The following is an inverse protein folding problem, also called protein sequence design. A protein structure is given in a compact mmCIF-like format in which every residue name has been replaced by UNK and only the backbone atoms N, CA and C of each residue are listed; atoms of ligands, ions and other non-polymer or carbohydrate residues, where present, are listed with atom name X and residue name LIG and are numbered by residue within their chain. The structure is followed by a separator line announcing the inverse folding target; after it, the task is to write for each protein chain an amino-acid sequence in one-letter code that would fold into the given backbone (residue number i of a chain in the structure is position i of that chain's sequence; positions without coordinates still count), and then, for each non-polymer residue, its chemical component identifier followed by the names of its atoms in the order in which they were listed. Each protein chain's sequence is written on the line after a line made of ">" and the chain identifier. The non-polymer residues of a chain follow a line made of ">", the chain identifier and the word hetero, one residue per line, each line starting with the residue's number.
data_IF_241250279004
#
_entry.id   IF_241250279004
#
_cell.length_a   1.000
_cell.length_b   1.000
_cell.length_c   1.000
_cell.angle_alpha   90.00
_cell.angle_beta   90.00
_cell.angle_gamma   90.00
#
_symmetry.space_group_name_H-M   'P 1'
#
loop_
_entity.id
_entity.type
_entity.pdbx_description
1 polymer ?
#
# COMPACT_ATOMS: atom_id res chain seq x y z
N UNK A 1 -17.63 -11.46 -11.65
CA UNK A 1 -18.18 -10.25 -11.31
C UNK A 1 -17.74 -9.27 -11.53
N UNK A 2 -16.99 -9.40 -12.66
CA UNK A 2 -16.21 -7.47 -13.76
C UNK A 2 -16.47 -7.83 -14.47
N UNK A 3 -17.49 -8.64 -15.51
CA UNK A 3 -18.21 -8.47 -16.74
C UNK A 3 -19.29 -7.64 -16.23
N UNK A 4 -19.90 -7.63 -15.23
CA UNK A 4 -21.39 -6.70 -14.58
C UNK A 4 -20.87 -5.57 -13.89
N UNK A 5 -19.62 -5.16 -13.48
CA UNK A 5 -19.66 -3.94 -12.88
C UNK A 5 -18.83 -2.65 -13.73
N UNK A 6 -19.70 -1.74 -13.47
CA UNK A 6 -19.36 -0.81 -14.33
C UNK A 6 -18.70 0.36 -12.99
N UNK A 7 -17.23 0.91 -13.14
CA UNK A 7 -16.68 2.14 -12.38
C UNK A 7 -17.63 2.98 -12.02
N UNK A 8 -17.46 3.64 -10.98
CA UNK A 8 -18.59 4.64 -11.11
C UNK A 8 -17.39 6.09 -11.12
N UNK A 9 -18.38 7.45 -11.32
CA UNK A 9 -17.60 8.68 -11.33
C UNK A 9 -16.71 8.66 -10.02
N UNK A 10 -15.77 9.76 -10.06
CA UNK A 10 -15.05 10.04 -8.56
C UNK A 10 -15.93 11.03 -8.08
N UNK A 11 -16.04 11.12 -6.94
CA UNK A 11 -16.99 11.96 -6.29
C UNK A 11 -16.16 13.10 -5.45
N UNK A 12 -14.63 12.86 -5.87
CA UNK A 12 -13.48 13.37 -5.10
C UNK A 12 -13.68 15.18 -5.25
N UNK A 13 -13.29 16.31 -4.61
CA UNK A 13 -13.46 17.18 -4.62
C UNK A 13 -12.75 18.08 -5.76
N UNK A 14 -12.80 18.91 -6.75
CA UNK A 14 -12.19 19.35 -7.84
C UNK A 14 -10.81 19.90 -7.57
N UNK A 15 -9.60 18.89 -8.01
CA UNK A 15 -8.03 19.27 -7.97
C UNK A 15 -7.42 18.51 -6.36
N UNK A 16 -8.39 17.45 -5.93
CA UNK A 16 -8.14 16.70 -5.33
C UNK A 16 -6.79 16.01 -5.49
N UNK A 17 -5.81 15.62 -5.11
CA UNK A 17 -4.74 14.55 -5.30
C UNK A 17 -5.16 13.28 -5.79
N UNK A 18 -6.27 12.68 -5.36
CA UNK A 18 -6.43 11.02 -5.38
C UNK A 18 -6.66 10.94 -6.73
N UNK A 19 -7.25 12.34 -7.51
CA UNK A 19 -7.54 11.71 -9.14
C UNK A 19 -5.68 11.11 -9.56
N UNK A 20 -4.73 11.86 -9.39
CA UNK A 20 -2.97 11.40 -9.86
C UNK A 20 -3.17 9.98 -9.60
N UNK A 21 -3.52 9.06 -8.59
CA UNK A 21 -3.41 8.28 -8.14
C UNK A 21 -4.20 7.22 -8.46
N UNK A 22 -4.99 7.51 -9.24
CA UNK A 22 -6.34 6.36 -9.17
C UNK A 22 -5.73 6.34 -10.98
N UNK A 23 -5.38 7.13 -11.71
CA UNK A 23 -4.95 7.39 -12.73
C UNK A 23 -3.60 6.45 -13.29
N UNK A 24 -2.31 6.56 -12.18
CA UNK A 24 -1.38 6.10 -11.98
C UNK A 24 -1.38 4.56 -12.10
N UNK A 25 -2.51 3.87 -11.28
CA UNK A 25 -3.14 2.73 -10.93
C UNK A 25 -3.74 2.31 -11.73
N UNK A 26 -4.21 2.58 -12.72
CA UNK A 26 -5.08 1.86 -13.91
C UNK A 26 -4.13 2.35 -14.89
N UNK A 27 -3.54 3.20 -14.97
CA UNK A 27 -2.45 2.82 -15.99
C UNK A 27 -1.64 2.04 -15.82
N UNK A 28 -1.01 1.85 -14.85
CA UNK A 28 0.24 0.83 -14.62
C UNK A 28 -0.40 -0.35 -14.32
N UNK A 29 -2.08 -0.69 -13.95
CA UNK A 29 -2.73 -1.76 -13.96
C UNK A 29 -2.46 -2.58 -15.83
N UNK A 30 -2.88 -1.38 -16.59
CA UNK A 30 -2.56 -1.65 -18.17
C UNK A 30 -1.29 -2.08 -18.56
N UNK A 31 -0.52 -1.04 -18.46
CA UNK A 31 0.87 -1.31 -18.81
C UNK A 31 1.11 -3.12 -18.55
N UNK A 32 1.28 -3.30 -17.34
CA UNK A 32 1.36 -4.59 -16.34
C UNK A 32 0.67 -5.86 -17.19
N UNK A 33 -0.42 -5.30 -18.36
CA UNK A 33 -2.02 -5.88 -18.40
C UNK A 33 -2.34 -6.86 -17.49
N UNK A 34 -2.33 -6.56 -16.38
CA UNK A 34 -3.30 -7.43 -15.20
C UNK A 34 -4.70 -7.54 -15.35
N UNK A 35 -5.25 -8.59 -15.99
CA UNK A 35 -7.21 -8.56 -16.03
C UNK A 35 -7.67 -8.37 -14.61
N UNK A 36 -8.64 -7.61 -15.37
CA UNK A 36 -9.61 -7.22 -14.01
C UNK A 36 -9.84 -8.32 -13.06
N UNK A 37 -10.04 -9.47 -13.32
CA UNK A 37 -10.77 -10.71 -12.75
C UNK A 37 -9.30 -10.74 -11.23
N UNK A 38 -8.57 -10.79 -11.80
CA UNK A 38 -7.20 -10.98 -10.88
C UNK A 38 -6.97 -9.89 -9.89
N UNK A 39 -7.09 -8.71 -10.22
CA UNK A 39 -7.35 -7.54 -9.40
C UNK A 39 -8.21 -7.67 -8.03
N UNK A 40 -7.42 -7.68 -7.13
CA UNK A 40 -8.27 -7.14 -5.69
C UNK A 40 -7.89 -6.02 -4.55
N UNK A 41 -8.65 -5.10 -5.09
CA UNK A 41 -8.37 -4.10 -4.20
C UNK A 41 -9.34 -3.74 -3.00
N UNK A 42 -8.17 -4.11 -1.76
CA UNK A 42 -8.79 -3.71 -0.55
C UNK A 42 -8.43 -2.44 0.25
N UNK A 43 -9.81 -1.50 0.37
CA UNK A 43 -10.02 -0.08 0.51
C UNK A 43 -10.12 -0.04 2.19
N UNK A 44 -9.40 0.62 3.01
CA UNK A 44 -9.74 1.08 4.54
C UNK A 44 -10.99 2.39 4.17
N UNK A 45 -11.03 3.30 5.31
CA UNK A 45 -12.00 4.05 4.88
C UNK A 45 -11.61 5.64 5.39
N UNK A 46 -12.16 6.38 4.39
CA UNK A 46 -11.98 7.52 3.96
C UNK A 46 -11.68 7.79 2.24
N UNK A 47 -11.39 9.73 2.07
CA UNK A 47 -12.16 9.66 0.60
C UNK A 47 -11.07 8.79 0.03
N UNK A 48 -9.85 8.59 0.32
CA UNK A 48 -8.82 7.40 -0.46
C UNK A 48 -9.79 6.06 -0.42
N UNK A 49 -10.14 5.80 0.55
CA UNK A 49 -10.81 4.50 0.20
C UNK A 49 -11.74 4.01 -0.65
N UNK A 50 -12.47 5.39 -1.26
CA UNK A 50 -13.23 5.07 -2.06
C UNK A 50 -12.81 4.83 -3.45
N UNK A 51 -11.48 4.89 -3.73
CA UNK A 51 -10.99 4.61 -4.90
C UNK A 51 -10.96 3.06 -5.89
N UNK A 52 -11.72 1.93 -4.62
CA UNK A 52 -12.08 0.64 -5.11
C UNK A 52 -13.46 0.78 -5.91
N UNK A 53 -13.97 1.91 -5.97
CA UNK A 53 -15.21 2.08 -6.94
C UNK A 53 -14.87 2.75 -8.34
N UNK A 54 -13.92 3.12 -8.40
CA UNK A 54 -13.44 4.11 -9.77
C UNK A 54 -12.88 3.32 -10.94
N UNK A 55 -12.21 1.70 -10.76
CA UNK A 55 -11.49 0.93 -11.52
C UNK A 55 -12.08 -0.55 -11.59
N UNK A 56 -12.68 -0.97 -12.42
CA UNK A 56 -12.51 -2.27 -12.73
C UNK A 56 -11.86 -3.86 -12.23
N UNK A 57 -12.26 -4.16 -10.84
CA UNK A 57 -11.73 -5.13 -10.36
C UNK A 57 -12.81 -5.70 -9.17
N UNK A 58 -12.39 -6.99 -8.49
CA UNK A 58 -12.87 -7.29 -7.25
C UNK A 58 -12.30 -5.88 -5.60
N UNK A 59 -13.34 -5.29 -5.65
CA UNK A 59 -13.41 -4.18 -4.72
C UNK A 59 -13.60 -4.94 -3.07
N UNK A 60 -13.32 -4.65 -2.43
CA UNK A 60 -13.58 -4.86 -0.71
C UNK A 60 -13.06 -3.43 0.10
N UNK A 61 -14.30 -3.13 0.83
CA UNK A 61 -14.34 -2.00 1.65
C UNK A 61 -13.83 -2.40 3.37
N UNK A 62 -12.87 -2.64 3.62
CA UNK A 62 -12.41 -3.15 4.81
C UNK A 62 -12.84 -2.32 5.43
N UNK A 63 -12.73 -2.57 7.25
CA UNK A 63 -12.89 -1.55 8.56
C UNK A 63 -11.63 -0.45 8.13
N UNK A 64 -11.92 1.03 9.02
CA UNK A 64 -10.95 1.79 8.82
C UNK A 64 -9.98 0.96 10.04
N UNK A 65 -8.45 1.55 8.84
CA UNK A 65 -7.21 1.01 9.98
C UNK A 65 -6.96 -0.28 9.30
N UNK A 66 -8.13 -1.00 9.17
CA UNK A 66 -8.04 -2.82 8.66
C UNK A 66 -7.80 -3.31 7.13
N UNK A 67 -7.08 -2.17 6.30
CA UNK A 67 -6.80 -2.70 4.84
C UNK A 67 -5.71 -4.31 5.14
N UNK A 68 -4.25 -3.84 5.88
CA UNK A 68 -3.02 -4.68 5.96
C UNK A 68 -3.54 -6.24 6.19
N UNK A 69 -4.77 -6.48 7.28
CA UNK A 69 -4.97 -7.77 7.91
C UNK A 69 -5.79 -8.44 6.51
N UNK A 70 -6.74 -7.46 6.24
CA UNK A 70 -7.72 -8.19 5.22
C UNK A 70 -6.90 -8.69 4.23
N UNK A 71 -5.71 -7.32 3.37
CA UNK A 71 -4.94 -8.24 2.28
C UNK A 71 -3.95 -8.99 2.69
N UNK A 72 -3.28 -9.34 3.50
CA UNK A 72 -2.94 -10.59 3.85
C UNK A 72 -3.79 -11.64 4.13
N UNK A 73 -4.89 -11.36 4.62
CA UNK A 73 -5.74 -12.49 4.63
C UNK A 73 -6.12 -13.31 3.26
N UNK A 74 -6.60 -12.11 2.33
CA UNK A 74 -6.73 -12.41 0.69
C UNK A 74 -5.63 -12.87 -0.16
N UNK A 75 -4.08 -12.35 0.06
CA UNK A 75 -2.87 -12.98 -0.37
C UNK A 75 -2.49 -14.22 0.02
N UNK A 76 -2.93 -14.67 0.88
CA UNK A 76 -2.51 -16.01 1.69
C UNK A 76 -3.53 -16.97 0.99
N UNK A 77 -4.78 -16.34 0.95
CA UNK A 77 -5.72 -18.08 0.61
C UNK A 77 -6.03 -17.75 -0.62
N UNK A 78 -5.14 -16.95 -1.51
CA UNK A 78 -4.73 -17.09 -2.75
C UNK A 78 -3.89 -15.98 -3.66
N UNK A 79 -2.82 -16.73 -3.68
CA UNK A 79 -1.72 -15.82 -3.94
C UNK A 79 -1.48 -15.31 -5.34
N UNK A 80 -2.04 -15.96 -6.22
CA UNK A 80 -2.21 -15.79 -7.50
C UNK A 80 -2.79 -13.99 -7.56
N UNK A 81 -3.76 -14.15 -6.75
CA UNK A 81 -4.21 -12.47 -7.25
C UNK A 81 -3.42 -11.35 -6.60
N UNK A 82 -3.55 -10.17 -7.29
CA UNK A 82 -3.30 -9.15 -7.28
C UNK A 82 -3.50 -8.21 -6.51
N UNK A 83 -3.24 -8.03 -5.53
CA UNK A 83 -3.70 -7.89 -4.19
C UNK A 83 -3.20 -6.67 -4.06
N UNK A 84 -3.90 -5.53 -3.51
CA UNK A 84 -3.53 -3.62 -3.72
C UNK A 84 -4.30 -3.53 -2.36
N UNK A 85 -3.59 -2.70 -1.50
CA UNK A 85 -4.30 -2.33 -0.05
C UNK A 85 -4.21 -0.65 -0.88
N UNK A 86 -5.47 0.30 -0.52
CA UNK A 86 -5.77 1.62 -0.30
C UNK A 86 -6.04 2.04 0.37
N UNK A 87 -5.64 3.20 1.31
CA UNK A 87 -5.98 3.95 2.49
C UNK A 87 -5.59 5.14 2.69
N UNK A 88 -5.75 6.26 3.16
CA UNK A 88 -5.43 7.27 3.30
C UNK A 88 -4.31 7.13 4.67
N UNK A 89 -3.80 8.35 5.05
CA UNK A 89 -2.56 8.61 5.99
C UNK A 89 -3.54 8.20 7.40
N UNK A 90 -4.55 9.06 8.01
CA UNK A 90 -5.19 8.63 9.37
C UNK A 90 -5.60 7.15 9.32
N UNK A 91 -5.92 6.48 7.86
CA UNK A 91 -6.54 5.09 8.12
C UNK A 91 -4.94 4.22 8.53
N UNK A 92 -3.93 4.04 7.65
CA UNK A 92 -2.76 3.25 7.54
C UNK A 92 -2.26 3.47 8.57
N UNK A 93 -1.84 5.06 8.54
CA UNK A 93 -0.66 5.34 10.02
C UNK A 93 -1.23 5.44 11.68
N UNK A 94 -2.50 5.54 11.83
CA UNK A 94 -2.83 6.12 12.86
C UNK A 94 -3.91 4.77 13.81
N UNK A 95 -4.80 4.40 13.59
CA UNK A 95 -5.73 3.38 13.57
C UNK A 95 -5.23 2.04 13.27
N UNK A 96 -4.23 2.04 12.00
CA UNK A 96 -3.94 1.28 10.97
C UNK A 96 -2.39 0.87 11.75
N UNK A 97 -1.76 1.79 12.29
CA UNK A 97 -0.81 1.80 12.54
C UNK A 97 0.14 0.50 12.81
N UNK A 98 -0.54 -0.30 13.76
CA UNK A 98 -0.02 -1.10 14.28
C UNK A 98 0.11 -2.69 13.24
N UNK A 99 -1.06 -2.58 11.95
CA UNK A 99 -0.86 -4.02 11.65
C UNK A 99 -0.06 -3.04 10.06
N UNK A 100 0.47 -1.81 10.18
CA UNK A 100 1.34 -1.10 9.07
C UNK A 100 2.97 -1.84 9.65
N UNK A 101 3.33 -1.58 10.99
CA UNK A 101 4.44 -2.30 11.24
C UNK A 101 4.38 -4.11 11.15
N UNK A 102 3.30 -4.24 11.43
CA UNK A 102 3.61 -6.37 11.06
C UNK A 102 3.19 -6.32 9.98
N UNK A 103 2.86 -5.51 9.03
CA UNK A 103 2.99 -6.30 7.27
C UNK A 103 4.13 -6.01 6.83
N UNK A 104 5.08 -4.68 7.24
CA UNK A 104 6.33 -4.64 7.14
C UNK A 104 6.96 -5.50 7.46
N UNK A 105 6.91 -6.07 8.68
CA UNK A 105 7.91 -7.35 9.32
C UNK A 105 7.47 -8.90 8.63
N UNK A 106 6.39 -8.79 8.20
CA UNK A 106 5.89 -10.36 7.55
C UNK A 106 5.83 -10.63 6.17
N UNK A 107 5.76 -9.26 5.12
CA UNK A 107 6.43 -9.04 4.07
C UNK A 107 5.59 -9.62 3.07
N UNK A 108 3.88 -9.61 3.49
CA UNK A 108 3.25 -10.15 2.36
C UNK A 108 3.31 -9.81 1.16
N UNK A 109 3.07 -10.34 -0.02
CA UNK A 109 2.78 -10.14 -1.49
C UNK A 109 1.51 -9.31 -1.39
N UNK A 110 1.56 -7.93 -1.19
CA UNK A 110 0.73 -6.78 -1.40
C UNK A 110 1.02 -5.36 -1.30
N UNK A 111 0.74 -5.07 -2.62
CA UNK A 111 0.83 -3.55 -2.99
C UNK A 111 0.19 -2.37 -2.29
N UNK A 112 0.77 -1.46 -1.27
CA UNK A 112 0.02 -0.93 -0.14
C UNK A 112 0.14 0.71 -0.61
N UNK A 113 -0.79 1.14 -0.90
CA UNK A 113 -0.68 2.87 -1.65
C UNK A 113 -1.82 3.86 -0.53
N UNK A 114 -0.87 4.91 -0.08
CA UNK A 114 -1.36 5.38 1.14
C UNK A 114 -1.21 6.75 0.26
N UNK A 115 -3.05 7.11 0.12
CA UNK A 115 -2.74 8.82 -0.24
C UNK A 115 -2.66 9.57 1.26
N UNK A 116 -1.28 9.90 1.27
CA UNK A 116 -1.01 11.06 2.15
C UNK A 116 -1.62 12.54 1.80
N UNK A 117 -2.81 13.03 2.43
CA UNK A 117 -2.88 14.02 2.11
C UNK A 117 -2.91 15.38 3.82
N UNK A 118 -2.22 14.96 4.30
CA UNK A 118 -1.88 15.41 5.93
C UNK A 118 -3.31 15.65 6.93
N UNK A 119 -4.80 15.07 6.69
CA UNK A 119 -5.65 15.32 7.24
C UNK A 119 -6.34 14.27 6.68
N UNK A 120 -7.93 14.06 8.37
CA UNK A 120 -8.94 13.33 7.76
C UNK A 120 -9.89 14.11 6.82
N UNK A 121 -9.65 14.12 5.61
CA UNK A 121 -10.89 14.95 4.58
C UNK A 121 -12.18 14.23 4.77
N UNK A 122 -12.46 12.82 4.90
CA UNK A 122 -13.93 12.70 5.31
C UNK A 122 -14.45 13.06 6.23
N UNK A 123 -13.42 12.99 7.06
CA UNK A 123 -14.31 13.39 8.68
C UNK A 123 -14.22 15.41 8.83
N UNK A 124 -13.99 16.05 7.77
CA UNK A 124 -14.06 17.81 7.87
C UNK A 124 -12.76 17.93 8.23
N UNK A 125 -11.34 17.58 7.84
CA UNK A 125 -10.38 18.18 8.04
C UNK A 125 -9.68 18.14 9.16
N UNK A 126 -9.99 17.00 10.49
CA UNK A 126 -8.98 16.79 11.47
C UNK A 126 -7.60 16.64 11.03
N UNK A 127 -6.64 17.34 12.21
CA UNK A 127 -4.93 16.65 12.22
C UNK A 127 -4.64 14.62 11.99
N UNK A 128 -4.13 14.62 10.95
CA UNK A 128 -3.72 13.14 10.67
C UNK A 128 -2.42 13.02 11.64
N UNK A 129 -2.14 11.89 11.53
CA UNK A 129 -0.41 11.42 11.93
C UNK A 129 0.55 12.20 11.03
N UNK A 130 -0.25 12.59 9.69
CA UNK A 130 1.49 13.30 8.81
C UNK A 130 1.39 14.84 8.81
N UNK A 131 0.17 15.31 9.53
CA UNK A 131 0.22 16.80 9.75
C UNK A 131 1.32 17.67 10.00
N UNK A 132 1.73 18.98 9.40
CA UNK A 132 2.78 19.64 10.72
C UNK A 132 2.23 20.17 12.02
N UNK A 133 3.07 20.38 12.47
CA UNK A 133 2.75 21.12 13.53
C UNK A 133 2.48 22.23 13.59
N UNK A 134 1.78 22.80 14.30
CA UNK A 134 0.72 23.96 14.29
C UNK A 134 -0.36 23.70 12.82
N UNK A 135 -0.69 22.68 12.64
CA UNK A 135 -2.13 22.50 11.60
C UNK A 135 -3.06 21.87 12.48
N UNK A 136 -4.30 22.52 12.67
CA UNK A 136 -5.57 22.67 13.45
C UNK A 136 -4.89 22.06 15.03
N UNK A 137 -4.61 23.06 15.37
CA UNK A 137 -3.57 23.07 16.67
C UNK A 137 -3.45 21.72 16.93
N UNK A 138 -2.77 21.24 15.77
CA UNK A 138 -1.56 19.84 16.06
C UNK A 138 -0.39 20.35 16.91
N UNK A 139 -0.01 19.90 18.35
CA UNK A 139 1.20 19.85 18.87
C UNK A 139 2.22 18.54 18.62
N UNK A 140 1.68 17.79 17.95
CA UNK A 140 2.50 16.81 17.74
C UNK A 140 3.75 16.71 16.48
N UNK A 141 4.68 16.72 16.41
CA UNK A 141 5.74 16.46 15.41
C UNK A 141 5.02 15.55 14.03
N UNK A 142 5.18 15.41 12.87
CA UNK A 142 4.78 14.69 12.05
C UNK A 142 5.28 12.80 11.87
N UNK A 143 4.49 12.09 11.88
CA UNK A 143 5.41 10.74 11.78
C UNK A 143 5.88 10.61 9.91
N UNK A 144 6.98 10.62 9.94
CA UNK A 144 7.78 9.82 8.41
C UNK A 144 7.58 8.14 8.52
N UNK A 145 6.57 7.72 7.54
CA UNK A 145 6.23 6.78 7.33
C UNK A 145 7.07 5.91 6.30
N UNK A 146 7.82 6.30 5.85
CA UNK A 146 9.40 5.62 5.24
C UNK A 146 10.76 5.57 6.43
N UNK A 147 10.63 6.48 6.80
CA UNK A 147 11.21 6.23 8.38
C UNK A 147 11.18 5.17 9.05
N UNK A 148 9.83 5.11 9.36
CA UNK A 148 9.14 3.79 9.96
C UNK A 148 9.59 2.32 9.06
N UNK A 149 9.17 2.62 8.05
CA UNK A 149 9.30 1.56 7.07
C UNK A 149 11.11 0.85 6.80
N UNK A 150 11.52 1.83 7.02
CA UNK A 150 13.64 1.61 6.99
C UNK A 150 13.81 1.53 8.15
N UNK A 151 13.12 1.86 9.25
CA UNK A 151 13.41 1.41 10.57
C UNK A 151 13.41 -0.47 11.08
N UNK A 152 12.43 -1.34 10.17
CA UNK A 152 11.70 -2.33 9.92
C UNK A 152 12.88 -3.26 9.06
N UNK A 153 13.71 -4.11 9.40
CA UNK A 153 14.23 -5.03 8.70
C UNK A 153 13.24 -5.80 7.73
N UNK A 154 12.01 -6.38 8.17
CA UNK A 154 11.42 -6.83 7.18
C UNK A 154 10.80 -6.26 6.06
N UNK A 155 10.70 -4.74 6.07
CA UNK A 155 10.65 -3.99 4.24
C UNK A 155 10.69 -4.22 3.11
N UNK A 156 10.86 -4.66 1.91
CA UNK A 156 11.38 -4.63 0.96
C UNK A 156 10.98 -3.74 0.03
N UNK A 157 10.14 -3.40 0.06
CA UNK A 157 9.78 -1.80 -1.66
C UNK A 157 9.18 -0.99 -0.41
N UNK A 158 9.95 0.50 -0.70
CA UNK A 158 9.59 1.75 -0.06
C UNK A 158 9.88 2.66 -0.85
N UNK A 159 8.83 2.93 -1.15
CA UNK A 159 8.87 4.57 -2.47
C UNK A 159 8.19 5.99 -1.83
N UNK A 160 8.06 7.11 -2.22
CA UNK A 160 7.39 8.02 -1.96
C UNK A 160 6.89 8.69 -3.36
N UNK A 161 5.79 8.83 -3.73
CA UNK A 161 5.39 9.57 -4.87
C UNK A 161 4.80 11.05 -5.19
N UNK A 162 4.71 11.69 -5.43
CA UNK A 162 3.28 13.29 -5.78
C UNK A 162 2.42 13.18 -6.99
N UNK A 163 0.98 13.45 -6.32
CA UNK A 163 0.42 13.27 -7.34
C UNK A 163 0.32 14.42 -8.11
N UNK A 164 1.18 15.33 -8.06
CA UNK A 164 1.77 16.42 -8.57
C UNK A 164 2.53 16.00 -10.04
N UNK A 165 3.40 15.22 -9.83
CA UNK A 165 4.28 14.59 -10.67
C UNK A 165 4.09 12.87 -11.27
N UNK A 166 3.07 13.27 -11.96
CA UNK A 166 2.26 12.31 -12.95
C UNK A 166 3.21 10.93 -13.27
N UNK A 167 3.93 11.95 -13.95
CA UNK A 167 4.95 10.92 -14.82
C UNK A 167 5.79 9.63 -13.52
N UNK A 168 6.13 10.31 -12.37
CA UNK A 168 7.43 9.82 -11.79
C UNK A 168 6.15 8.62 -11.35
N UNK A 169 5.17 9.08 -10.74
CA UNK A 169 4.07 8.48 -9.70
C UNK A 169 3.63 7.19 -10.89
N UNK A 170 3.36 7.23 -12.25
CA UNK A 170 3.04 6.28 -13.10
C UNK A 170 4.75 5.09 -12.65
N UNK A 171 5.38 4.99 -12.66
CA UNK A 171 6.81 4.60 -12.50
C UNK A 171 6.96 3.57 -11.70
N UNK A 172 6.61 4.32 -10.76
CA UNK A 172 6.93 3.82 -9.13
C UNK A 172 5.57 2.62 -8.65
N UNK A 173 4.60 3.53 -9.50
CA UNK A 173 3.22 2.45 -9.07
C UNK A 173 3.20 0.92 -10.02
N UNK A 174 4.00 1.75 -11.30
CA UNK A 174 4.35 0.07 -11.84
C UNK A 174 5.22 -0.63 -11.52
N UNK A 175 6.45 0.01 -10.92
CA UNK A 175 7.78 -0.76 -10.29
C UNK A 175 7.25 -1.49 -8.53
N UNK A 176 6.18 -0.63 -8.14
CA UNK A 176 5.53 -1.50 -6.83
C UNK A 176 4.80 -2.66 -6.95
N UNK A 177 3.54 -2.36 -8.00
CA UNK A 177 3.36 -3.70 -8.43
C UNK A 177 4.11 -5.30 -8.99
N UNK A 178 5.19 -4.63 -9.47
CA UNK A 178 5.75 -5.48 -10.26
C UNK A 178 6.79 -5.96 -9.26
N UNK A 179 7.47 -5.30 -8.02
CA UNK A 179 7.95 -6.03 -6.81
C UNK A 179 6.82 -7.09 -6.50
N UNK A 180 5.76 -6.42 -5.98
CA UNK A 180 5.00 -7.60 -5.56
C UNK A 180 4.19 -8.96 -6.18
N UNK A 181 4.45 -8.61 -7.76
CA UNK A 181 4.20 -9.62 -8.44
C UNK A 181 5.34 -10.63 -8.50
N UNK A 182 6.17 -10.44 -8.29
CA UNK A 182 7.63 -11.17 -8.49
C UNK A 182 7.90 -11.99 -6.93
N UNK A 183 7.02 -11.65 -5.90
CA UNK A 183 6.81 -12.52 -5.21
C UNK A 183 8.10 -12.49 -3.97
N UNK A 184 8.33 -10.41 -4.32
CA UNK A 184 9.34 -10.30 -3.07
C UNK A 184 8.72 -9.53 -1.83
N UNK A 185 7.32 -9.32 -1.77
CA UNK A 185 6.97 -9.21 -0.47
C UNK A 185 5.97 -7.74 -0.79
N UNK A 186 5.81 -6.89 0.25
CA UNK A 186 5.49 -5.73 0.52
C UNK A 186 5.85 -4.71 -0.38
N UNK A 187 5.33 -4.24 -1.56
CA UNK A 187 5.53 -2.95 -1.62
C UNK A 187 4.71 -1.82 -1.67
N UNK A 188 5.58 -0.90 -0.40
CA UNK A 188 4.66 0.55 0.40
C UNK A 188 4.97 1.50 -0.66
N UNK A 189 3.86 2.36 -1.07
CA UNK A 189 3.72 3.22 -2.11
C UNK A 189 3.52 4.53 -1.09
N UNK A 190 4.00 5.31 -0.46
CA UNK A 190 3.65 6.65 -0.21
C UNK A 190 3.59 7.53 -1.36
N UNK A 191 1.88 8.07 -1.33
CA UNK A 191 1.80 9.07 -2.25
C UNK A 191 1.18 10.43 -1.54
N UNK A 192 2.17 11.46 -2.02
CA UNK A 192 1.69 12.98 -1.51
C UNK A 192 0.43 13.54 -2.16
N UNK A 193 -0.54 13.31 -1.52
CA UNK A 193 -1.72 13.62 -2.24
C UNK A 193 -2.52 14.60 -1.82
N UNK A 194 -2.33 16.09 -1.92
CA UNK A 194 -3.20 17.23 -1.94
C UNK A 194 -4.59 17.17 -1.31
N UNK A 195 -4.89 17.20 0.22
CA UNK A 195 -6.57 17.84 -0.06
C UNK A 195 -6.94 19.42 -0.42
N UNK A 196 -7.13 19.63 -1.51
CA UNK A 196 -7.51 21.24 -1.72
C UNK A 196 -8.65 21.80 -0.68
N UNK A 197 -9.44 21.24 -0.30
CA UNK A 197 -10.60 21.63 0.56
C UNK A 197 -10.03 21.63 2.08
N UNK A 198 -8.95 21.00 2.92
CA UNK A 198 -9.00 21.03 4.56
C UNK A 198 -7.27 21.39 4.10
N UNK A 199 -6.49 20.57 3.42
CA UNK A 199 -5.20 20.87 3.96
C UNK A 199 -4.36 20.99 1.99
N UNK A 200 -4.57 21.95 1.74
CA UNK A 200 -3.75 22.45 0.20
C UNK A 200 -2.40 22.81 -0.09
N UNK A 201 -1.39 21.75 0.25
CA UNK A 201 -0.20 21.31 0.17
C UNK A 201 0.57 21.85 -1.48
N UNK A 202 -0.59 22.21 -2.34
CA UNK A 202 0.39 22.13 -3.75
C UNK A 202 1.42 22.81 -3.69
N UNK A 203 1.32 23.95 -3.44
CA UNK A 203 1.96 25.31 -3.45
C UNK A 203 3.66 25.11 -2.71
N UNK A 204 3.44 24.15 -1.42
CA UNK A 204 4.31 24.16 -0.55
C UNK A 204 5.00 22.91 -0.69
N UNK A 205 4.51 21.91 -0.81
CA UNK A 205 5.42 20.41 -1.66
C UNK A 205 5.91 20.68 -2.82
N UNK A 206 4.97 21.20 -3.83
CA UNK A 206 5.81 21.72 -4.97
C UNK A 206 7.39 21.97 -5.23
N UNK A 207 7.73 23.03 -3.73
CA UNK A 207 8.66 23.77 -3.60
C UNK A 207 9.75 22.63 -2.66
N UNK A 208 9.22 21.71 -2.20
CA UNK A 208 9.74 20.75 -0.80
C UNK A 208 10.27 19.42 -1.53
N UNK A 209 9.71 19.25 -2.90
CA UNK A 209 10.24 17.52 -3.41
C UNK A 209 11.49 18.00 -3.64
N UNK A 210 12.29 16.90 -3.43
CA UNK A 210 13.55 15.96 -3.94
C UNK A 210 13.45 14.80 -4.50
N UNK A 211 13.57 14.30 -5.88
CA UNK A 211 13.71 13.87 -6.81
C UNK A 211 15.03 13.07 -6.32
N UNK A 212 14.66 11.54 -5.90
CA UNK A 212 16.07 10.78 -5.40
C UNK A 212 16.49 10.00 -6.14
N UNK A 213 15.82 9.76 -7.36
CA UNK A 213 15.86 8.94 -8.25
C UNK A 213 16.61 9.42 -9.48
N UNK A 214 16.82 11.17 -9.17
CA UNK A 214 17.96 12.11 -10.07
C UNK A 214 19.31 11.92 -9.11
N UNK A 215 19.06 11.40 -7.77
CA UNK A 215 20.50 11.29 -7.52
C UNK A 215 22.00 10.44 -7.52
N UNK A 216 22.79 11.33 -8.26
CA UNK A 216 24.28 10.38 -8.77
C UNK A 216 24.44 9.65 -7.77
N UNK A 217 24.82 8.41 -7.87
CA UNK A 217 25.42 7.40 -7.35
C UNK A 217 23.93 6.99 -6.14
N UNK A 218 23.03 7.51 -6.08
CA UNK A 218 21.93 6.77 -4.96
C UNK A 218 21.51 4.90 -5.30
N UNK A 219 21.89 4.10 -4.03
CA UNK A 219 21.42 3.22 -4.49
C UNK A 219 20.33 2.27 -4.03
N UNK A 220 19.34 2.21 -3.87
CA UNK A 220 17.83 1.76 -3.12
C UNK A 220 18.22 0.33 -2.74
N UNK A 221 19.48 -0.52 -2.79
CA UNK A 221 19.53 -1.62 -2.08
C UNK A 221 20.37 -1.53 -0.69
N UNK A 222 20.91 -0.22 -0.33
CA UNK A 222 21.51 0.34 1.04
C UNK A 222 20.40 0.49 1.62
N UNK A 223 20.03 0.04 2.47
CA UNK A 223 19.15 0.30 3.68
C UNK A 223 19.90 2.16 4.44
N UNK A 224 21.10 1.45 5.19
CA UNK A 224 20.99 2.42 5.75
C UNK A 224 21.82 3.76 5.44
N UNK A 225 22.55 3.71 3.76
CA UNK A 225 22.21 5.13 3.32
C UNK A 225 21.32 5.75 2.72
N UNK A 226 20.24 4.84 2.69
CA UNK A 226 18.60 5.39 2.65
C UNK A 226 18.12 5.97 3.82
N UNK A 227 18.44 5.39 5.17
CA UNK A 227 18.13 5.77 6.10
C UNK A 227 18.90 7.37 6.32
N UNK A 228 19.83 7.25 6.03
CA UNK A 228 20.75 8.53 6.36
C UNK A 228 20.40 9.66 5.54
N UNK A 229 20.03 9.17 4.44
CA UNK A 229 19.79 10.58 3.50
C UNK A 229 18.31 11.01 3.70
N UNK A 230 17.58 9.95 3.64
CA UNK A 230 15.93 10.56 4.20
C UNK A 230 15.86 11.32 5.51
N UNK A 231 16.47 10.83 6.57
CA UNK A 231 16.84 11.77 7.88
C UNK A 231 17.21 12.96 7.11
N UNK A 232 18.17 12.98 6.71
CA UNK A 232 19.03 14.48 6.22
C UNK A 232 18.00 15.31 5.26
N UNK A 233 17.83 14.79 4.26
CA UNK A 233 16.64 15.63 3.51
C UNK A 233 15.39 16.01 4.25
N UNK A 234 15.26 15.34 5.60
CA UNK A 234 13.76 15.58 6.39
C UNK A 234 14.45 16.57 6.98
N UNK A 235 15.55 16.76 7.88
CA UNK A 235 16.27 17.60 8.27
C UNK A 235 16.49 19.46 7.37
N UNK A 236 16.44 18.86 6.21
CA UNK A 236 16.58 19.90 5.30
C UNK A 236 15.02 20.88 4.65
N UNK A 237 14.34 20.30 4.90
CA UNK A 237 12.74 20.55 4.79
C UNK A 237 12.23 20.10 3.64
N UNK A 238 12.76 18.75 3.21
CA UNK A 238 12.40 18.61 1.91
C UNK A 238 11.73 17.22 1.97
N UNK A 239 11.17 17.04 0.85
CA UNK A 239 10.17 15.90 0.63
C UNK A 239 10.85 14.78 -0.63
N UNK A 240 11.66 13.79 -0.01
CA UNK A 240 12.35 13.11 -0.93
C UNK A 240 11.04 12.16 -1.56
N UNK A 241 11.44 12.05 -2.68
CA UNK A 241 10.06 11.06 -4.11
C UNK A 241 11.30 10.37 -4.59
N UNK A 242 10.74 9.07 -5.03
CA UNK A 242 11.50 8.37 -5.80
C UNK A 242 11.10 6.92 -5.11
N UNK A 243 11.89 6.14 -6.03
CA UNK A 243 12.28 4.13 -4.92
C UNK A 243 13.28 4.51 -4.13
N UNK A 244 12.90 4.81 -3.10
CA UNK A 244 13.95 5.30 -1.52
C UNK A 244 14.51 3.58 -1.48
N UNK A 245 13.98 2.44 -1.09
CA UNK A 245 14.60 1.19 -0.94
C UNK A 245 13.78 -0.02 -1.75
N UNK A 246 15.00 -0.74 -1.98
CA UNK A 246 14.48 -2.15 -2.15
C UNK A 246 15.24 -3.23 -2.35
N UNK A 247 14.92 -3.69 -1.11
CA UNK A 247 15.15 -5.36 -0.73
C UNK A 247 15.23 -6.76 -1.17
N UNK A 248 15.77 -7.66 -0.44
CA UNK A 248 16.12 -9.01 -1.63
C UNK A 248 15.38 -9.61 -0.36
N UNK A 249 14.08 -10.15 0.04
CA UNK A 249 13.14 -11.05 0.98
C UNK A 249 12.32 -11.57 0.30
N UNK A 250 11.75 -13.11 0.00
CA UNK A 250 10.80 -13.47 -0.17
C UNK A 250 9.67 -13.06 0.35
N UNK A 251 8.53 -13.13 -0.32
CA UNK A 251 7.09 -12.82 0.09
C UNK A 251 6.23 -14.24 1.19
N UNK A 252 5.58 -12.94 2.10
CA UNK A 252 4.97 -14.27 2.94
C UNK A 252 4.59 -15.60 2.82
N UNK A 253 3.59 -15.26 1.66
CA UNK A 253 2.72 -16.70 0.92
C UNK A 253 3.87 -17.48 0.65
N UNK A 254 5.18 -17.08 0.13
CA UNK A 254 6.43 -18.55 -0.16
C UNK A 254 6.83 -19.27 1.01
N UNK A 255 6.71 -18.62 1.98
CA UNK A 255 6.80 -19.18 3.46
C UNK A 255 6.30 -20.07 3.98
N UNK A 256 4.91 -19.30 3.91
CA UNK A 256 3.66 -19.82 4.88
C UNK A 256 3.10 -20.81 4.48
N UNK A 257 2.72 -20.93 2.87
CA UNK A 257 2.00 -22.25 2.18
C UNK A 257 2.58 -23.14 1.80
N UNK A 258 2.09 -24.33 2.17
CA UNK A 258 2.78 -25.68 1.94
C UNK A 258 2.10 -25.92 0.46
N UNK A 259 3.55 -26.18 -0.36
CA UNK A 259 3.30 -26.35 -1.80
C UNK A 259 2.47 -28.02 -2.67
N UNK A 260 2.89 -28.58 -1.22
CA UNK A 260 2.30 -30.28 -1.94
C UNK A 260 0.42 -29.92 -1.68
N UNK A 261 0.09 -28.92 -1.26
CA UNK A 261 -1.40 -28.29 -1.21
C UNK A 261 -1.91 -27.40 -1.90
N UNK A 262 -3.31 -27.58 -3.31
CA UNK A 262 -3.70 -26.27 -3.48
C UNK A 262 -3.90 -25.49 -2.27
N UNK A 263 -3.60 -23.82 -2.73
CA UNK A 263 -3.68 -22.43 -1.89
C UNK A 263 -5.24 -22.79 -1.29
N UNK A 264 -5.41 -22.13 0.01
CA UNK A 264 -6.14 -22.18 0.51
C UNK A 264 -7.84 -21.86 0.06
N UNK A 265 -7.87 -21.04 -1.18
CA UNK A 265 -9.15 -20.45 -1.89
C UNK A 265 -9.74 -21.77 -3.00
N UNK A 266 -8.96 -22.42 -3.23
CA UNK A 266 -8.71 -23.46 -4.29
C UNK A 266 -9.11 -24.92 -3.45
N UNK A 267 -9.04 -25.16 -2.41
CA UNK A 267 -9.07 -26.75 -1.76
C UNK A 267 -10.46 -27.29 -2.10
N UNK A 268 -10.80 -28.50 -2.61
CA UNK A 268 -11.68 -29.08 -2.27
C UNK A 268 -12.62 -29.22 -1.32
N UNK A 269 -13.33 -28.53 -0.67
CA UNK A 269 -14.02 -28.72 0.34
C UNK A 269 -15.37 -29.84 0.73
N UNK A 270 -15.13 -30.38 -1.04
CA UNK A 270 -16.24 -31.27 -0.74
C UNK A 270 -16.12 -32.47 -1.38
N UNK A 271 -14.58 -32.47 -1.30
CA UNK A 271 -14.46 -34.26 -1.42
C UNK A 271 -14.50 -35.34 0.15
N UNK A 272 -15.64 -35.98 0.12
CA UNK A 272 -16.07 -36.78 0.84
C UNK A 272 -14.99 -38.04 1.96
N UNK A 273 -13.55 -37.47 1.58
CA UNK A 273 -12.58 -38.65 2.02
C UNK A 273 -12.16 -37.73 3.45
N UNK A 274 -12.08 -35.77 3.33
CA UNK A 274 -11.52 -35.15 4.10
C UNK A 274 -12.00 -35.79 5.62
N UNK A 275 -13.53 -36.01 6.13
CA UNK A 275 -13.84 -36.27 7.18
C UNK A 275 -12.63 -37.59 7.68
N UNK A 276 -12.42 -38.29 6.82
CA UNK A 276 -12.00 -39.89 6.80
C UNK A 276 -10.04 -39.61 6.89
N UNK A 277 -9.67 -39.11 6.33
CA UNK A 277 -8.35 -38.50 6.89
C UNK A 277 -8.35 -37.37 8.01
N UNK A 278 -9.29 -36.52 8.29
CA UNK A 278 -8.96 -35.90 9.62
C UNK A 278 -9.27 -37.06 10.65
N UNK A 279 -9.77 -38.19 10.83
CA UNK A 279 -9.84 -39.69 11.56
C UNK A 279 -8.60 -39.77 11.77
N UNK A 280 -7.90 -40.60 10.31
CA UNK A 280 -6.68 -40.82 10.58
C UNK A 280 -5.35 -39.86 10.70
N UNK A 281 -5.81 -38.54 10.92
CA UNK A 281 -4.50 -37.88 11.14
C UNK A 281 -4.72 -37.61 13.02
N UNK A 282 -6.07 -38.12 13.14
CA UNK A 282 -6.15 -37.68 15.07
C UNK A 282 -5.70 -38.82 15.51
N UNK A 283 -6.05 -39.94 14.87
CA UNK A 283 -5.28 -41.43 15.74
C UNK A 283 -3.71 -41.53 15.72
N UNK A 284 -3.23 -40.78 14.72
CA UNK A 284 -1.69 -40.93 14.38
C UNK A 284 -0.95 -40.11 15.51
N UNK A 285 -1.74 -39.02 16.47
CA UNK A 285 -1.29 -38.33 17.22
C UNK A 285 -1.91 -38.87 18.92
N UNK A 286 -2.04 -39.78 19.10
CA UNK A 286 -2.67 -41.18 19.97
C UNK A 286 -1.94 -41.62 20.19
N UNK A 287 -0.69 -41.98 19.44
CA UNK A 287 0.30 -43.14 19.30
C UNK A 287 1.51 -42.27 20.06
#
# INVERSE_FOLDING_TARGET
>A
MTETFTPGRPIWCAGCGDFGVLEALISALNDLQVPAHDRMIIAGIGCSGSLQNYLSCYGYHALHGRVLPTATGAKLANPELTVIGVGGDGDGYAIGGGHLVHAFKRNPGVTYIVMNNGTYGLTKGQASPTSAAGFQDNIEEDLDPILLGLSIPGSTFLARGYSGHPAQLLQLTRAALEHSAQGRGMSYLEVLSPCVTYNDTYREWRTSVYDIDNEDGYDPGDRAAAFGRMTELREQGRLPLGLIYQGKRPALESLALNPEFAVPARQDLQDANLIDRYREAMQSFIR
#
